data_IF_311868976115
#
_entry.id   IF_311868976115
#
_cell.length_a   1.000
_cell.length_b   1.000
_cell.length_c   1.000
_cell.angle_alpha   90.00
_cell.angle_beta   90.00
_cell.angle_gamma   90.00
#
_symmetry.space_group_name_H-M   'P 1'
#
loop_
_entity.id
_entity.type
_entity.pdbx_description
1 polymer ?
#
# COMPACT_ATOMS: atom_id res chain seq x y z
N UNK A 1 -68.35 -9.05 -15.14
CA UNK A 1 -67.50 -9.87 -13.92
C UNK A 1 -66.50 -10.64 -14.57
N UNK A 2 -65.01 -9.62 -14.51
CA UNK A 2 -63.98 -9.97 -15.09
C UNK A 2 -63.50 -11.81 -14.53
N UNK A 3 -63.16 -12.39 -16.10
CA UNK A 3 -63.08 -13.66 -16.30
C UNK A 3 -61.74 -14.40 -14.92
N UNK A 4 -61.83 -15.63 -14.83
CA UNK A 4 -60.47 -15.72 -13.85
C UNK A 4 -59.08 -16.06 -14.60
N UNK A 5 -59.28 -16.10 -16.07
CA UNK A 5 -58.02 -16.11 -16.67
C UNK A 5 -57.18 -14.51 -16.86
N UNK A 6 -58.23 -13.46 -16.94
CA UNK A 6 -57.91 -12.13 -16.43
C UNK A 6 -57.40 -11.37 -15.08
N UNK A 7 -57.88 -12.04 -14.51
CA UNK A 7 -56.88 -11.56 -13.23
C UNK A 7 -55.94 -12.15 -12.90
N UNK A 8 -55.76 -13.26 -13.40
CA UNK A 8 -54.63 -13.90 -12.70
C UNK A 8 -53.61 -13.43 -14.37
N UNK A 9 -53.71 -13.10 -15.24
CA UNK A 9 -53.00 -12.09 -16.27
C UNK A 9 -52.36 -11.04 -15.70
N UNK A 10 -53.89 -10.13 -14.71
CA UNK A 10 -53.11 -8.95 -13.74
C UNK A 10 -52.44 -9.24 -13.21
N UNK A 11 -52.51 -10.29 -12.48
CA UNK A 11 -51.48 -10.22 -11.22
C UNK A 11 -49.99 -10.48 -11.77
N UNK A 12 -49.94 -11.05 -12.61
CA UNK A 12 -48.86 -11.49 -13.30
C UNK A 12 -48.19 -10.77 -13.57
N UNK A 13 -48.96 -9.68 -14.53
CA UNK A 13 -48.37 -8.56 -14.96
C UNK A 13 -47.79 -7.45 -13.77
N UNK A 14 -48.65 -6.99 -12.68
CA UNK A 14 -48.76 -6.45 -11.71
C UNK A 14 -47.36 -6.84 -10.81
N UNK A 15 -46.72 -8.37 -10.74
CA UNK A 15 -45.96 -8.84 -10.26
C UNK A 15 -44.67 -8.65 -10.99
N UNK A 16 -44.54 -8.49 -12.42
CA UNK A 16 -43.57 -8.37 -13.37
C UNK A 16 -43.23 -6.58 -13.23
N UNK A 17 -44.41 -5.90 -13.40
CA UNK A 17 -43.71 -4.34 -12.78
C UNK A 17 -43.43 -4.37 -11.38
N UNK A 18 -43.35 -4.85 -10.39
CA UNK A 18 -42.96 -4.98 -8.80
C UNK A 18 -41.94 -5.45 -9.18
N UNK A 19 -41.38 -6.26 -10.05
CA UNK A 19 -40.14 -7.07 -10.02
C UNK A 19 -38.82 -5.94 -10.74
N UNK A 20 -39.60 -5.70 -11.83
CA UNK A 20 -38.78 -4.30 -12.75
C UNK A 20 -38.44 -3.17 -12.07
N UNK A 21 -39.31 -2.20 -11.11
CA UNK A 21 -39.37 -1.24 -10.79
C UNK A 21 -38.28 -1.68 -9.35
N UNK A 22 -38.47 -3.07 -8.98
CA UNK A 22 -37.74 -3.04 -7.78
C UNK A 22 -36.42 -3.67 -8.20
N UNK A 23 -36.02 -4.05 -8.81
CA UNK A 23 -34.63 -4.54 -9.51
C UNK A 23 -33.71 -2.96 -9.86
N UNK A 24 -34.80 -2.17 -11.11
CA UNK A 24 -34.39 -1.14 -10.93
C UNK A 24 -34.39 0.60 -10.31
N UNK A 25 -34.55 0.04 -9.07
CA UNK A 25 -34.63 0.85 -7.71
C UNK A 25 -33.29 0.71 -7.11
N UNK A 26 -33.03 -0.96 -7.46
CA UNK A 26 -31.75 -1.57 -7.01
C UNK A 26 -30.14 -1.15 -7.42
N UNK A 27 -30.69 -1.42 -8.61
CA UNK A 27 -29.43 -0.59 -9.32
C UNK A 27 -29.42 0.46 -9.13
N UNK A 28 -30.22 1.41 -9.16
CA UNK A 28 -30.39 3.02 -9.13
C UNK A 28 -30.15 3.61 -7.82
N UNK A 29 -30.26 3.05 -6.83
CA UNK A 29 -30.05 3.52 -5.51
C UNK A 29 -28.58 4.76 -5.45
N UNK A 30 -28.28 4.67 -6.64
CA UNK A 30 -26.83 5.95 -6.63
C UNK A 30 -27.66 7.38 -6.86
N UNK A 31 -29.15 7.05 -7.45
CA UNK A 31 -29.62 8.24 -7.97
C UNK A 31 -29.91 9.77 -6.91
N UNK A 32 -29.75 9.30 -5.65
CA UNK A 32 -29.84 10.35 -4.48
C UNK A 32 -28.87 10.55 -3.47
N UNK A 33 -27.51 9.92 -4.24
CA UNK A 33 -26.04 10.14 -3.60
C UNK A 33 -25.41 11.52 -4.53
N UNK A 34 -25.71 12.08 -3.06
CA UNK A 34 -25.05 13.59 -3.77
C UNK A 34 -23.62 13.76 -3.61
N UNK A 35 -22.74 12.12 -4.14
CA UNK A 35 -21.15 12.22 -3.72
C UNK A 35 -20.76 12.84 -4.87
N UNK A 36 -19.55 12.97 -4.81
CA UNK A 36 -18.58 13.59 -5.90
C UNK A 36 -17.63 12.71 -6.30
N UNK A 37 -17.47 12.62 -7.71
CA UNK A 37 -16.61 11.45 -8.37
C UNK A 37 -15.36 12.53 -8.32
N UNK A 38 -13.79 11.90 -8.21
CA UNK A 38 -12.48 12.64 -7.85
C UNK A 38 -11.85 11.37 -8.77
N UNK A 39 -10.46 12.11 -9.42
CA UNK A 39 -9.95 11.41 -10.04
C UNK A 39 -8.19 11.73 -9.38
N UNK A 40 -7.35 10.30 -9.83
CA UNK A 40 -6.09 10.17 -9.42
C UNK A 40 -4.82 9.29 -9.93
N UNK A 41 -4.16 9.92 -10.65
CA UNK A 41 -3.25 8.96 -12.04
C UNK A 41 -2.10 8.72 -10.84
N UNK A 42 -1.60 7.29 -11.43
CA UNK A 42 -0.67 6.77 -10.54
C UNK A 42 0.07 5.79 -11.93
N UNK A 43 1.42 6.00 -11.51
CA UNK A 43 2.31 4.74 -12.26
C UNK A 43 1.72 3.58 -12.15
N UNK A 44 1.32 2.89 -11.30
CA UNK A 44 0.66 1.54 -11.23
C UNK A 44 -0.10 1.43 -9.46
N UNK A 45 -0.79 0.28 -9.54
CA UNK A 45 -1.68 0.31 -8.72
C UNK A 45 -1.63 -1.01 -7.64
N UNK A 46 -1.08 -1.94 -8.01
CA UNK A 46 -0.44 -3.21 -7.31
C UNK A 46 -1.46 -3.67 -6.62
N UNK A 47 -2.67 -4.16 -7.32
CA UNK A 47 -3.75 -5.00 -6.53
C UNK A 47 -4.90 -3.99 -5.96
N UNK A 48 -4.58 -2.77 -6.18
CA UNK A 48 -6.08 -1.96 -5.92
C UNK A 48 -7.62 -2.31 -7.02
N UNK A 49 -8.19 -2.56 -6.04
CA UNK A 49 -9.93 -2.97 -7.06
C UNK A 49 -10.78 -1.87 -6.90
N UNK A 50 -11.49 -2.45 -7.92
CA UNK A 50 -13.17 -1.51 -7.89
C UNK A 50 -13.58 -1.57 -6.55
N UNK A 51 -14.47 -0.77 -6.00
CA UNK A 51 -15.34 -1.05 -4.50
C UNK A 51 -14.60 -1.13 -3.24
N UNK A 52 -13.19 -0.95 -3.39
CA UNK A 52 -12.96 -0.45 -2.04
C UNK A 52 -12.66 0.60 -1.48
N UNK A 53 -12.44 0.89 -0.41
CA UNK A 53 -12.96 1.80 0.74
C UNK A 53 -11.98 3.18 0.22
N UNK A 54 -12.19 4.31 0.62
CA UNK A 54 -11.23 5.28 0.04
C UNK A 54 -11.59 6.21 2.14
N UNK A 55 -10.73 6.07 2.72
CA UNK A 55 -10.53 6.85 3.77
C UNK A 55 -9.84 7.59 4.09
N UNK A 56 -10.09 8.67 5.37
CA UNK A 56 -9.79 9.75 5.69
C UNK A 56 -9.48 9.30 7.17
N UNK A 57 -8.09 9.35 7.35
CA UNK A 57 -7.51 8.58 8.90
C UNK A 57 -8.65 7.51 9.82
N UNK A 58 -8.58 6.46 8.48
CA UNK A 58 -9.52 5.06 8.55
C UNK A 58 -10.94 4.96 8.82
N UNK A 59 -11.49 6.20 8.61
CA UNK A 59 -13.11 6.56 8.24
C UNK A 59 -13.29 6.50 6.91
N UNK A 60 -14.02 5.56 6.49
CA UNK A 60 -14.17 5.91 5.17
C UNK A 60 -15.49 6.46 4.43
N UNK A 61 -14.81 7.68 3.88
CA UNK A 61 -15.72 8.58 3.40
C UNK A 61 -16.24 8.65 1.78
N UNK A 62 -15.61 7.34 1.30
CA UNK A 62 -16.47 7.30 -0.02
C UNK A 62 -15.90 5.47 -0.78
N UNK A 63 -15.72 5.31 -1.83
CA UNK A 63 -14.98 4.13 -2.31
C UNK A 63 -14.63 4.41 -3.67
N UNK A 64 -13.80 3.41 -4.55
CA UNK A 64 -13.02 3.52 -5.71
C UNK A 64 -14.28 3.06 -6.73
N UNK A 65 -14.34 3.68 -7.41
CA UNK A 65 -15.70 3.32 -8.68
C UNK A 65 -14.87 2.63 -9.85
N UNK A 66 -13.97 3.16 -10.42
CA UNK A 66 -13.36 2.32 -11.35
C UNK A 66 -11.98 2.86 -11.28
N UNK A 67 -10.83 1.74 -12.33
CA UNK A 67 -9.56 1.98 -12.59
C UNK A 67 -9.30 1.45 -13.94
N UNK A 68 -8.66 2.58 -14.81
CA UNK A 68 -8.92 2.53 -16.10
C UNK A 68 -7.22 2.78 -16.19
N UNK A 69 -6.90 2.31 -17.79
CA UNK A 69 -6.05 2.71 -18.14
C UNK A 69 -6.04 4.62 -18.72
N UNK A 70 -5.05 5.43 -18.54
CA UNK A 70 -5.14 6.98 -18.79
C UNK A 70 -5.31 6.70 -20.12
N UNK A 71 -5.97 8.25 -20.87
CA UNK A 71 -6.25 7.60 -21.97
C UNK A 71 -4.84 8.07 -22.78
N UNK A 72 -3.89 9.26 -22.66
CA UNK A 72 -3.01 9.10 -23.21
C UNK A 72 -2.19 7.93 -24.19
N UNK A 73 -2.20 7.21 -23.67
CA UNK A 73 -1.50 5.14 -23.78
C UNK A 73 -0.07 5.60 -22.99
N UNK A 74 0.33 6.32 -22.08
CA UNK A 74 1.25 6.46 -21.41
C UNK A 74 1.56 5.18 -20.08
N UNK A 75 0.62 3.98 -20.24
CA UNK A 75 0.84 3.46 -19.17
C UNK A 75 0.13 3.61 -18.01
N UNK A 76 -0.07 4.60 -17.73
CA UNK A 76 -0.69 5.09 -16.18
C UNK A 76 -2.14 5.18 -16.03
N UNK A 77 -2.23 4.82 -14.60
CA UNK A 77 -3.98 4.49 -14.39
C UNK A 77 -4.43 5.68 -13.70
N UNK A 78 -5.75 5.37 -14.32
CA UNK A 78 -6.77 6.67 -13.44
C UNK A 78 -7.26 5.68 -12.26
N UNK A 79 -7.95 6.28 -11.60
CA UNK A 79 -8.59 5.80 -10.72
C UNK A 79 -9.49 6.94 -10.22
N UNK A 80 -10.70 6.34 -10.31
CA UNK A 80 -12.25 7.38 -10.11
C UNK A 80 -12.34 7.08 -8.69
N UNK A 81 -13.13 8.09 -7.57
CA UNK A 81 -13.39 7.57 -6.56
C UNK A 81 -14.23 8.16 -6.05
N UNK A 82 -15.32 7.84 -5.75
CA UNK A 82 -16.95 8.40 -5.46
C UNK A 82 -16.63 8.57 -3.85
N UNK A 83 -16.88 10.17 -3.71
CA UNK A 83 -16.76 10.61 -2.15
C UNK A 83 -18.15 10.68 -1.53
N UNK A 84 -18.48 9.69 -0.94
CA UNK A 84 -20.15 10.44 -0.31
C UNK A 84 -20.23 11.29 0.97
N UNK A 85 -19.24 10.96 1.16
CA UNK A 85 -18.92 12.45 2.84
C UNK A 85 -19.34 14.03 2.44
N UNK A 86 -19.66 14.46 3.17
CA UNK A 86 -19.54 16.57 3.50
C UNK A 86 -18.35 16.02 4.04
N UNK A 87 -17.67 15.69 4.52
CA UNK A 87 -16.41 16.05 4.82
C UNK A 87 -15.46 17.11 3.88
N UNK A 88 -15.27 18.34 4.57
CA UNK A 88 -14.32 19.23 3.61
C UNK A 88 -12.87 18.66 3.37
N UNK A 89 -12.48 18.35 1.77
CA UNK A 89 -11.41 17.95 1.17
C UNK A 89 -10.82 18.99 0.41
N UNK A 90 -9.55 19.85 0.81
CA UNK A 90 -8.67 20.22 0.22
C UNK A 90 -8.40 19.84 -1.36
N UNK A 91 -8.46 20.59 -2.09
CA UNK A 91 -7.33 20.65 -3.51
C UNK A 91 -6.46 20.26 -3.80
N UNK A 92 -5.50 20.37 -2.55
CA UNK A 92 -3.98 19.82 -2.39
C UNK A 92 -3.79 18.48 -1.39
N UNK A 93 -5.28 17.95 -1.35
CA UNK A 93 -5.01 16.67 -0.35
C UNK A 93 -4.27 15.67 -1.75
N UNK A 94 -3.85 14.91 -0.81
CA UNK A 94 -3.47 13.39 -1.57
C UNK A 94 -3.85 12.30 -1.69
N UNK A 95 -3.93 11.49 -2.49
CA UNK A 95 -4.50 9.76 -2.62
C UNK A 95 -3.42 9.14 -2.42
N UNK A 96 -3.10 8.59 -1.41
CA UNK A 96 -2.25 7.50 -1.25
C UNK A 96 -2.63 6.25 -0.95
N UNK A 97 -2.14 5.13 -2.20
CA UNK A 97 -2.22 4.39 -2.26
C UNK A 97 -1.43 2.95 -1.00
N UNK A 98 -2.36 2.80 -0.01
CA UNK A 98 -1.31 1.86 1.16
C UNK A 98 -1.92 0.80 1.03
N UNK A 99 -1.22 0.23 2.01
CA UNK A 99 -1.79 -1.35 2.33
C UNK A 99 -2.67 -0.97 3.52
N UNK A 100 -3.68 -2.17 3.29
CA UNK A 100 -4.49 -1.86 4.65
C UNK A 100 -4.64 -3.45 5.60
N UNK A 101 -3.83 -4.04 5.07
CA UNK A 101 -3.22 -5.36 5.47
C UNK A 101 -2.06 -5.84 5.57
N UNK A 102 -1.55 -7.02 6.26
CA UNK A 102 -0.25 -7.44 6.07
C UNK A 102 -0.71 -8.73 4.95
N UNK A 103 -1.97 -8.71 4.12
CA UNK A 103 -1.67 -9.54 3.02
C UNK A 103 -1.64 -9.39 2.40
N UNK A 104 -1.47 -7.84 1.88
CA UNK A 104 -1.30 -6.62 0.63
C UNK A 104 -2.54 -6.47 -0.10
N UNK A 105 -3.51 -6.67 0.55
CA UNK A 105 -5.11 -5.74 0.28
C UNK A 105 -4.43 -4.23 0.17
N UNK A 106 -5.07 -3.47 -0.80
CA UNK A 106 -4.65 -2.01 -1.10
C UNK A 106 -6.20 -0.99 -0.56
N UNK A 107 -6.11 0.14 -0.23
CA UNK A 107 -6.63 0.92 -0.22
C UNK A 107 -6.23 2.26 -0.01
N UNK A 108 -7.11 2.97 -0.53
CA UNK A 108 -7.17 4.70 -1.16
C UNK A 108 -7.20 5.35 0.76
N UNK A 109 -6.14 6.29 0.95
CA UNK A 109 -6.22 6.92 2.17
C UNK A 109 -5.90 8.32 1.95
N UNK A 110 -6.65 9.26 2.21
CA UNK A 110 -6.90 10.66 1.79
C UNK A 110 -6.06 11.22 2.45
N UNK A 111 -4.82 12.01 2.79
CA UNK A 111 -4.03 12.98 3.44
C UNK A 111 -4.54 14.23 3.06
N UNK A 112 -4.83 14.69 4.37
CA UNK A 112 -6.09 16.11 4.07
C UNK A 112 -4.84 17.55 4.35
N UNK A 113 -4.64 17.81 2.89
CA UNK A 113 -3.98 19.33 2.69
C UNK A 113 -4.47 20.49 3.53
N UNK A 114 -3.60 21.47 3.35
CA UNK A 114 -3.98 22.77 4.29
C UNK A 114 -4.51 23.49 3.76
N UNK A 115 -5.03 23.78 2.54
CA UNK A 115 -5.71 24.34 1.33
C UNK A 115 -6.50 25.13 1.62
N UNK A 116 -7.53 26.03 1.24
CA UNK A 116 -8.87 26.51 1.34
C UNK A 116 -9.58 26.24 0.48
N UNK A 117 -9.12 25.94 -1.11
CA UNK A 117 -9.98 25.57 -1.87
C UNK A 117 -10.48 24.05 -1.38
N UNK A 118 -11.56 23.87 -1.85
CA UNK A 118 -12.02 22.48 -1.65
C UNK A 118 -12.59 21.99 -2.77
N UNK A 119 -11.94 20.40 -3.06
CA UNK A 119 -12.18 19.68 -4.24
C UNK A 119 -14.32 19.78 -4.60
N UNK A 120 -13.78 19.78 -6.38
CA UNK A 120 -15.13 19.55 -7.10
C UNK A 120 -15.39 18.21 -7.74
N UNK A 121 -16.48 17.69 -8.06
CA UNK A 121 -17.21 17.31 -9.17
C UNK A 121 -15.96 17.11 -9.83
N UNK A 122 -15.24 16.24 -10.60
CA UNK A 122 -14.41 15.82 -11.74
C UNK A 122 -13.28 16.92 -11.37
N UNK A 123 -12.69 16.96 -10.22
CA UNK A 123 -11.42 17.25 -9.68
C UNK A 123 -10.48 16.53 -9.60
N UNK A 124 -9.38 16.10 -9.63
CA UNK A 124 -8.00 15.03 -10.13
C UNK A 124 -6.96 15.88 -8.96
N UNK A 125 -6.88 14.47 -7.56
CA UNK A 125 -6.07 14.80 -6.65
C UNK A 125 -4.56 14.38 -7.10
N UNK A 126 -3.46 14.94 -6.46
CA UNK A 126 -2.40 14.38 -5.81
C UNK A 126 -2.39 12.98 -5.81
N UNK A 127 -1.47 12.00 -6.39
CA UNK A 127 -1.22 10.76 -5.91
C UNK A 127 0.30 10.45 -5.73
N UNK A 128 -0.01 9.38 -4.61
CA UNK A 128 1.32 8.47 -3.80
C UNK A 128 1.19 7.33 -3.77
N UNK A 129 1.99 6.48 -3.67
CA UNK A 129 2.28 4.92 -3.44
C UNK A 129 2.87 4.85 -1.86
N UNK A 130 2.36 4.46 -0.93
CA UNK A 130 3.33 3.65 -0.41
C UNK A 130 4.44 2.59 -0.52
N UNK A 131 5.23 2.45 0.01
CA UNK A 131 6.10 1.63 -0.04
C UNK A 131 5.88 0.48 -0.10
N UNK A 132 5.90 -0.90 -0.63
CA UNK A 132 5.29 -2.16 -0.05
C UNK A 132 6.20 -2.47 1.02
N UNK A 133 5.59 -3.62 2.05
CA UNK A 133 6.51 -4.29 3.19
C UNK A 133 7.59 -5.09 2.58
N UNK A 134 7.00 -5.66 1.68
CA UNK A 134 8.41 -6.05 0.41
C UNK A 134 9.56 -5.60 0.21
N UNK A 135 8.97 -4.08 -0.46
CA UNK A 135 10.44 -3.08 -0.59
C UNK A 135 10.86 -2.64 0.60
N UNK A 136 10.30 -2.49 1.38
CA UNK A 136 11.01 -1.94 2.71
C UNK A 136 11.72 -2.99 3.50
N UNK A 137 11.25 -4.17 3.47
CA UNK A 137 12.10 -5.66 3.89
C UNK A 137 13.23 -5.39 2.95
N UNK A 138 12.96 -5.74 1.30
CA UNK A 138 14.28 -5.67 0.40
C UNK A 138 15.62 -4.56 0.90
N UNK A 139 14.76 -3.09 1.04
CA UNK A 139 16.00 -2.28 1.97
C UNK A 139 16.58 -2.52 2.69
N UNK A 140 16.09 -2.89 4.23
CA UNK A 140 16.37 -3.27 5.18
C UNK A 140 17.72 -4.50 5.24
N UNK A 141 17.34 -5.76 4.52
CA UNK A 141 17.56 -6.88 4.73
C UNK A 141 18.76 -6.87 3.88
N UNK A 142 18.86 -6.63 2.70
CA UNK A 142 19.88 -6.39 1.80
C UNK A 142 21.33 -5.93 2.65
N UNK A 143 21.11 -4.76 3.14
CA UNK A 143 22.34 -4.33 3.71
C UNK A 143 22.97 -5.60 4.59
N UNK A 144 22.04 -5.83 5.50
CA UNK A 144 22.02 -6.84 6.80
C UNK A 144 22.73 -8.12 5.96
N UNK A 145 22.34 -8.55 4.88
CA UNK A 145 22.70 -9.91 4.08
C UNK A 145 24.49 -9.44 3.27
N UNK A 146 24.48 -8.76 3.21
CA UNK A 146 25.78 -7.78 2.85
C UNK A 146 26.60 -8.22 3.94
N UNK A 147 26.48 -7.46 5.04
CA UNK A 147 27.23 -7.62 6.18
C UNK A 147 27.76 -8.69 6.62
N UNK A 148 26.86 -9.20 6.80
CA UNK A 148 26.52 -11.22 7.10
C UNK A 148 27.67 -11.75 6.24
N UNK A 149 27.58 -11.48 5.19
CA UNK A 149 28.44 -12.23 3.94
C UNK A 149 29.91 -11.66 4.26
N UNK A 150 30.23 -10.60 4.39
CA UNK A 150 31.59 -9.77 4.63
C UNK A 150 32.32 -10.43 6.32
N UNK A 151 31.25 -10.42 7.14
CA UNK A 151 31.72 -11.45 8.17
C UNK A 151 31.89 -12.57 8.39
N UNK A 152 31.47 -13.72 7.38
CA UNK A 152 31.70 -15.00 7.06
C UNK A 152 33.24 -15.19 6.30
N UNK A 153 33.15 -14.34 5.53
CA UNK A 153 34.23 -14.03 4.63
C UNK A 153 35.76 -13.82 6.10
N UNK A 154 35.18 -12.69 6.90
CA UNK A 154 36.40 -12.60 8.04
C UNK A 154 36.71 -13.54 9.00
N UNK A 155 36.33 -14.41 8.83
CA UNK A 155 36.04 -15.64 9.88
C UNK A 155 36.78 -16.83 8.97
N UNK A 156 36.74 -16.83 7.69
CA UNK A 156 37.31 -17.74 6.50
C UNK A 156 38.84 -17.20 6.77
N UNK A 157 38.99 -15.70 6.69
CA UNK A 157 40.58 -15.33 7.00
C UNK A 157 41.51 -15.78 8.22
N UNK A 158 40.29 -15.44 9.44
CA UNK A 158 40.22 -15.65 10.35
C UNK A 158 40.93 -17.25 10.44
N UNK A 159 40.45 -18.22 10.15
CA UNK A 159 40.23 -20.04 9.90
C UNK A 159 41.72 -20.48 9.40
N UNK A 160 42.11 -19.52 8.58
CA UNK A 160 43.64 -19.45 7.16
C UNK A 160 44.58 -19.10 8.06
N UNK A 161 44.71 -18.10 8.70
CA UNK A 161 45.06 -17.64 9.46
C UNK A 161 46.10 -18.02 10.77
N UNK A 162 44.78 -19.12 11.73
CA UNK A 162 44.96 -20.08 12.76
C UNK A 162 45.59 -21.36 12.29
N UNK A 163 45.16 -21.64 11.01
CA UNK A 163 45.86 -22.81 10.37
C UNK A 163 47.22 -22.38 10.03
N UNK A 164 47.61 -21.45 9.46
CA UNK A 164 49.02 -20.72 9.24
C UNK A 164 49.77 -20.67 10.52
N UNK A 165 49.31 -20.33 11.94
CA UNK A 165 49.97 -20.42 12.86
C UNK A 165 50.52 -21.58 13.43
N UNK A 166 49.72 -22.30 13.04
CA UNK A 166 49.69 -24.01 13.59
C UNK A 166 50.54 -24.69 13.04
N UNK A 167 51.00 -24.21 11.58
CA UNK A 167 52.18 -24.56 10.48
C UNK A 167 53.22 -23.94 11.19
N UNK A 168 53.27 -22.86 11.72
CA UNK A 168 55.09 -22.92 12.00
C UNK A 168 55.40 -21.36 11.19
N UNK A 169 54.51 -20.47 11.01
CA UNK A 169 54.92 -19.13 10.87
C UNK A 169 53.68 -18.06 10.02
N UNK A 170 53.96 -17.18 11.34
CA UNK A 170 53.47 -16.09 10.58
C UNK A 170 52.55 -15.14 11.99
N UNK A 171 53.59 -14.15 12.25
CA UNK A 171 53.25 -13.32 13.45
C UNK A 171 52.69 -12.30 12.61
N UNK A 172 53.00 -11.90 11.34
CA UNK A 172 52.20 -10.78 10.92
C UNK A 172 51.02 -11.22 10.09
N UNK A 173 50.62 -12.59 9.44
CA UNK A 173 49.13 -12.52 8.81
C UNK A 173 48.44 -12.46 10.09
N UNK A 174 48.83 -13.15 11.62
CA UNK A 174 48.07 -13.06 12.67
C UNK A 174 47.22 -11.68 13.08
N UNK A 175 48.41 -10.74 12.90
CA UNK A 175 47.59 -9.57 13.39
C UNK A 175 47.13 -8.82 12.26
N UNK A 176 47.32 -8.97 11.23
CA UNK A 176 45.93 -8.00 10.00
C UNK A 176 45.12 -8.88 9.93
N UNK A 177 44.74 -10.31 10.67
CA UNK A 177 43.26 -11.19 10.88
C UNK A 177 42.89 -10.91 12.07
N UNK A 178 43.30 -10.44 13.13
CA UNK A 178 43.03 -9.89 14.19
C UNK A 178 42.39 -8.18 14.14
N UNK A 179 43.00 -7.59 13.27
CA UNK A 179 42.46 -6.56 12.97
C UNK A 179 41.08 -6.41 11.94
N UNK A 180 40.93 -7.72 11.12
CA UNK A 180 39.98 -7.77 10.43
C UNK A 180 38.57 -8.00 10.99
N UNK A 181 39.09 -9.27 11.91
CA UNK A 181 38.09 -9.65 13.31
C UNK A 181 37.56 -8.50 14.22
N UNK A 182 38.86 -7.37 14.30
CA UNK A 182 38.16 -6.28 15.31
C UNK A 182 37.19 -5.39 14.48
N UNK A 183 37.37 -5.33 13.11
CA UNK A 183 36.67 -4.47 12.06
C UNK A 183 35.45 -4.83 12.54
N UNK A 184 35.31 -6.43 11.73
CA UNK A 184 33.87 -7.21 11.71
C UNK A 184 33.34 -6.86 12.82
N UNK A 185 33.74 -6.98 14.33
CA UNK A 185 33.15 -6.95 15.61
C UNK A 185 32.82 -5.57 15.64
N UNK A 186 33.47 -4.47 15.53
CA UNK A 186 32.72 -3.13 15.36
C UNK A 186 31.46 -2.76 14.38
N UNK A 187 31.64 -3.61 13.21
CA UNK A 187 30.79 -3.59 12.13
C UNK A 187 29.32 -3.97 12.63
N UNK A 188 29.45 -5.23 13.24
CA UNK A 188 28.29 -5.92 14.27
C UNK A 188 27.60 -5.24 14.74
N UNK A 189 28.43 -4.25 15.92
CA UNK A 189 28.11 -3.47 16.83
C UNK A 189 27.06 -2.17 16.27
N UNK A 190 27.92 -1.41 15.20
CA UNK A 190 27.34 -0.42 14.25
C UNK A 190 25.79 -0.86 13.23
N UNK A 191 25.47 -2.22 13.18
CA UNK A 191 24.51 -3.14 12.81
C UNK A 191 23.60 -3.28 13.91
N UNK A 192 23.91 -3.76 14.98
CA UNK A 192 23.04 -3.79 16.45
C UNK A 192 22.37 -2.66 16.82
N UNK A 193 23.29 -1.78 16.80
CA UNK A 193 22.50 -0.40 17.33
C UNK A 193 21.43 0.37 16.15
N UNK A 194 22.19 0.05 15.01
CA UNK A 194 21.13 0.65 14.28
C UNK A 194 20.10 -0.09 13.82
N UNK A 195 19.76 -1.28 13.84
CA UNK A 195 18.43 -2.01 14.09
C UNK A 195 18.02 -1.83 16.01
N UNK A 196 18.68 -1.53 16.88
CA UNK A 196 18.17 -0.95 17.49
C UNK A 196 16.69 0.31 17.66
N UNK A 197 18.01 1.32 17.33
CA UNK A 197 17.53 2.42 17.06
C UNK A 197 16.12 2.53 15.95
N UNK A 198 16.11 1.60 15.04
CA UNK A 198 15.08 1.17 13.70
C UNK A 198 13.77 0.53 14.76
N UNK A 199 14.03 -0.17 15.66
CA UNK A 199 13.09 -1.03 16.25
C UNK A 199 12.29 -0.21 17.77
N UNK A 200 13.54 0.67 18.02
CA UNK A 200 12.80 1.90 19.01
C UNK A 200 12.06 2.87 18.23
N UNK A 201 12.46 3.66 17.01
CA UNK A 201 12.21 4.95 16.26
C UNK A 201 10.62 4.18 15.88
N UNK A 202 10.40 3.12 15.32
CA UNK A 202 9.05 2.63 14.71
C UNK A 202 8.14 1.84 15.75
N UNK A 203 8.39 1.63 16.88
CA UNK A 203 7.83 0.94 18.39
C UNK A 203 6.47 1.74 18.08
N UNK A 204 6.13 2.90 17.98
CA UNK A 204 5.28 3.38 18.17
C UNK A 204 4.21 3.79 16.75
N UNK A 205 4.81 3.29 15.97
CA UNK A 205 3.89 2.97 14.51
C UNK A 205 3.21 1.79 14.53
N UNK A 206 3.83 0.36 15.32
CA UNK A 206 3.71 -0.84 15.84
C UNK A 206 2.81 -1.35 17.20
N UNK A 207 2.10 -0.32 17.64
CA UNK A 207 1.26 -0.57 18.63
C UNK A 207 0.13 0.82 18.73
#
# INVERSE_FOLDING_TARGET
MFSRELKTGLVVLLAGLILYFGISYLKNSTLLDKGITIYSVYERVDGLIGSQPVNINGLSVGRIESIDFHPDQSGRVVVSMRIDSDYPIPVNSLALIKSSDLLGAKEISLQIGSGKVLIEDGDTLRSAIEESLGDAINKEVLPVKIKAEQLIASLDTVVQALTGFLKGGVEKDFRSSFSNVNQSLINLNEITTELSTYMNENRESLG
#
